data_IF_969966536995
#
_entry.id   IF_969966536995
#
_cell.length_a   1.000
_cell.length_b   1.000
_cell.length_c   1.000
_cell.angle_alpha   90.00
_cell.angle_beta   90.00
_cell.angle_gamma   90.00
#
_symmetry.space_group_name_H-M   'P 1'
#
loop_
_entity.id
_entity.type
_entity.pdbx_description
1 polymer ?
#
# COMPACT_ATOMS: atom_id res chain seq x y z
N UNK A 1 -8.49 -2.48 -28.38
CA UNK A 1 -8.69 -2.40 -26.85
C UNK A 1 -6.92 -2.36 -26.73
N UNK A 2 -6.69 -1.20 -26.15
CA UNK A 2 -5.52 -0.72 -25.22
C UNK A 2 -5.54 -1.81 -23.99
N UNK A 3 -4.70 -3.06 -23.92
CA UNK A 3 -4.38 -4.25 -22.85
C UNK A 3 -3.89 -3.04 -21.45
N UNK A 4 -5.01 -2.28 -21.02
CA UNK A 4 -4.69 -1.64 -19.30
C UNK A 4 -3.98 -2.22 -18.89
N UNK A 5 -3.55 -3.15 -18.53
CA UNK A 5 -2.71 -3.64 -17.88
C UNK A 5 -0.89 -5.15 -18.33
N UNK A 6 -0.82 -4.55 -19.39
CA UNK A 6 -0.29 -5.50 -20.03
C UNK A 6 1.07 -5.89 -19.23
N UNK A 7 1.81 -5.30 -19.19
CA UNK A 7 3.15 -5.48 -18.30
C UNK A 7 2.79 -5.34 -16.79
N UNK A 8 2.08 -5.28 -15.91
CA UNK A 8 1.00 -5.35 -14.71
C UNK A 8 0.83 -6.71 -14.66
N UNK A 9 0.17 -6.99 -15.59
CA UNK A 9 -0.06 -8.79 -15.67
C UNK A 9 0.97 -9.61 -16.10
N UNK A 10 1.76 -8.96 -17.10
CA UNK A 10 3.26 -10.20 -17.42
C UNK A 10 3.80 -10.26 -16.24
N UNK A 11 4.11 -9.43 -14.99
CA UNK A 11 5.22 -9.46 -14.29
C UNK A 11 4.67 -10.16 -12.82
N UNK A 12 3.14 -10.11 -12.39
CA UNK A 12 2.29 -11.05 -11.55
C UNK A 12 2.23 -12.41 -12.10
N UNK A 13 2.29 -12.56 -13.24
CA UNK A 13 2.53 -13.81 -13.59
C UNK A 13 4.08 -14.53 -13.53
N UNK A 14 4.97 -13.55 -14.02
CA UNK A 14 6.27 -13.98 -14.37
C UNK A 14 6.75 -14.49 -12.37
N UNK A 15 6.20 -13.33 -11.64
CA UNK A 15 7.15 -12.87 -10.51
C UNK A 15 7.38 -14.56 -9.74
N UNK A 16 8.79 -14.20 -9.46
CA UNK A 16 9.20 -15.28 -8.76
C UNK A 16 8.48 -15.49 -7.69
N UNK A 17 8.38 -17.57 -6.92
CA UNK A 17 7.95 -17.48 -5.95
C UNK A 17 9.35 -18.02 -4.70
N UNK A 18 9.44 -17.66 -3.40
CA UNK A 18 10.51 -18.35 -2.93
C UNK A 18 10.22 -18.72 -1.85
N UNK A 19 10.78 -19.59 -0.75
CA UNK A 19 10.48 -20.28 0.17
C UNK A 19 11.00 -19.67 1.54
N UNK A 20 9.98 -19.26 2.46
CA UNK A 20 10.18 -18.90 4.00
C UNK A 20 9.90 -19.61 4.65
N UNK A 21 10.75 -20.07 5.55
CA UNK A 21 10.57 -20.99 6.68
C UNK A 21 9.81 -20.37 7.55
N UNK A 22 9.04 -20.68 8.54
CA UNK A 22 8.18 -19.94 9.70
C UNK A 22 8.71 -20.95 10.70
N UNK A 23 8.80 -20.09 12.05
CA UNK A 23 9.19 -20.69 13.69
C UNK A 23 8.78 -21.44 13.73
N UNK A 24 7.15 -21.99 13.29
CA UNK A 24 6.58 -23.55 14.07
C UNK A 24 6.91 -24.44 12.97
N UNK A 25 7.95 -23.95 11.51
CA UNK A 25 8.05 -25.20 10.79
C UNK A 25 7.29 -25.58 9.16
N UNK A 26 6.70 -24.48 9.33
CA UNK A 26 5.65 -24.45 8.17
C UNK A 26 6.52 -23.59 6.69
N UNK A 27 6.21 -24.12 5.75
CA UNK A 27 6.62 -23.20 4.49
C UNK A 27 5.53 -22.16 4.12
N UNK A 28 5.87 -20.74 3.80
CA UNK A 28 5.19 -19.91 3.20
C UNK A 28 6.14 -19.88 1.65
N UNK A 29 4.76 -19.77 1.18
CA UNK A 29 5.10 -19.59 -0.19
C UNK A 29 5.12 -18.10 -0.73
N UNK A 30 5.86 -16.99 -0.93
CA UNK A 30 6.16 -15.90 -1.17
C UNK A 30 6.76 -15.22 -2.38
N UNK A 31 5.56 -14.58 -2.98
CA UNK A 31 6.10 -13.74 -4.47
C UNK A 31 6.78 -12.40 -4.54
N UNK A 32 7.80 -12.33 -5.14
CA UNK A 32 9.19 -11.54 -5.50
C UNK A 32 7.93 -10.46 -6.58
N UNK A 33 7.57 -9.57 -6.49
CA UNK A 33 6.46 -8.73 -7.12
C UNK A 33 7.76 -7.70 -7.37
N UNK A 34 8.29 -7.45 -8.73
CA UNK A 34 8.82 -6.30 -9.18
C UNK A 34 8.65 -4.83 -8.62
N UNK A 35 7.34 -4.53 -8.16
CA UNK A 35 6.74 -3.44 -7.92
C UNK A 35 5.82 -3.64 -6.32
N UNK A 36 6.73 -4.65 -5.85
CA UNK A 36 6.22 -4.73 -3.70
C UNK A 36 7.16 -5.98 -3.54
N UNK A 37 6.70 -6.25 -2.39
CA UNK A 37 7.14 -7.25 -1.79
C UNK A 37 8.30 -7.68 -1.96
N UNK A 38 9.32 -7.34 -1.66
CA UNK A 38 11.23 -7.47 -2.43
C UNK A 38 11.76 -7.95 -3.57
N UNK A 39 10.82 -7.10 -4.66
CA UNK A 39 11.59 -6.97 -5.85
C UNK A 39 11.93 -6.07 -5.78
N UNK A 40 13.48 -6.26 -6.82
CA UNK A 40 14.42 -5.15 -6.83
C UNK A 40 14.77 -4.60 -7.80
N UNK A 41 14.09 -4.98 -9.34
CA UNK A 41 14.34 -4.26 -10.58
C UNK A 41 12.66 -4.16 -11.59
N UNK A 42 12.54 -2.76 -11.04
CA UNK A 42 11.42 -2.38 -12.25
C UNK A 42 11.40 -1.72 -13.62
N UNK A 43 11.59 -2.23 -14.77
CA UNK A 43 11.73 -1.62 -16.28
C UNK A 43 10.87 -0.46 -15.95
N UNK A 44 11.28 0.65 -16.71
CA UNK A 44 10.39 1.94 -16.97
C UNK A 44 9.15 1.75 -17.74
N UNK A 45 8.74 1.05 -18.31
CA UNK A 45 7.74 0.85 -18.88
C UNK A 45 7.07 0.21 -17.80
N UNK A 46 7.06 -0.82 -16.94
CA UNK A 46 6.28 -0.77 -16.20
C UNK A 46 6.03 0.20 -14.91
N UNK A 47 7.08 0.81 -14.50
CA UNK A 47 6.89 1.82 -13.57
C UNK A 47 5.84 3.32 -14.31
N UNK A 48 5.59 3.17 -15.42
CA UNK A 48 4.30 4.15 -16.44
C UNK A 48 3.56 3.71 -16.46
N UNK A 49 3.59 2.39 -16.86
CA UNK A 49 2.23 1.71 -16.93
C UNK A 49 1.23 1.77 -15.31
N UNK A 50 2.00 1.38 -14.03
CA UNK A 50 1.40 1.51 -13.06
C UNK A 50 0.88 2.76 -12.30
N UNK A 51 2.16 3.79 -12.63
CA UNK A 51 1.94 4.93 -12.11
C UNK A 51 0.75 5.81 -13.09
N UNK A 52 0.51 5.84 -14.16
CA UNK A 52 -0.34 6.05 -15.00
C UNK A 52 -1.90 5.82 -14.78
N UNK A 53 -1.52 4.45 -14.20
CA UNK A 53 -3.00 3.79 -14.09
C UNK A 53 -3.63 4.01 -12.69
N UNK A 54 -2.76 3.82 -11.21
CA UNK A 54 -2.85 4.54 -10.09
C UNK A 54 -3.29 6.01 -10.33
N UNK A 55 -3.13 6.50 -10.88
CA UNK A 55 -3.42 8.05 -11.26
C UNK A 55 -4.45 8.69 -11.52
N UNK A 56 -4.93 7.55 -12.63
CA UNK A 56 -6.09 7.47 -13.08
C UNK A 56 -7.51 6.68 -12.04
N UNK A 57 -7.02 5.95 -12.11
CA UNK A 57 -7.74 5.56 -11.08
C UNK A 57 -8.40 6.21 -9.46
N UNK A 58 -6.91 6.67 -9.14
CA UNK A 58 -7.43 7.71 -8.15
C UNK A 58 -8.26 9.36 -8.82
N UNK A 59 -7.75 9.35 -9.55
CA UNK A 59 -8.77 10.98 -10.01
C UNK A 59 -10.03 9.74 -10.11
N UNK A 60 -10.50 8.94 -10.53
CA UNK A 60 -11.96 8.87 -10.73
C UNK A 60 -12.19 8.58 -9.56
N UNK A 61 -11.91 7.92 -8.46
CA UNK A 61 -12.67 7.37 -7.02
C UNK A 61 -12.14 8.23 -6.22
N UNK A 62 -11.35 8.80 -6.19
CA UNK A 62 -11.24 9.60 -5.01
C UNK A 62 -11.11 10.84 -5.44
N UNK A 63 -11.98 11.72 -5.18
CA UNK A 63 -11.58 13.28 -5.82
C UNK A 63 -11.32 13.83 -5.03
N UNK A 64 -11.89 13.47 -3.63
CA UNK A 64 -11.06 14.59 -2.49
C UNK A 64 -10.55 13.92 -1.67
N UNK A 65 -9.08 14.32 -1.42
CA UNK A 65 -8.63 14.16 -0.47
C UNK A 65 -7.25 14.95 -0.26
N UNK A 66 -6.43 15.63 1.27
CA UNK A 66 -5.83 16.81 1.31
C UNK A 66 -4.66 16.00 1.06
N UNK A 67 -3.88 14.64 0.91
CA UNK A 67 -2.73 13.88 0.51
C UNK A 67 -2.84 12.70 0.92
N UNK A 68 -1.75 12.12 0.35
CA UNK A 68 -1.46 10.64 0.54
C UNK A 68 -0.30 10.38 2.02
N UNK A 69 -1.43 8.85 1.82
CA UNK A 69 -0.62 8.98 2.97
C UNK A 69 0.65 7.11 2.61
N UNK A 70 1.63 6.66 2.67
CA UNK A 70 2.05 5.33 2.47
C UNK A 70 3.16 4.84 2.54
N UNK A 71 2.91 3.45 3.16
CA UNK A 71 3.24 2.65 4.18
C UNK A 71 4.86 2.04 3.20
N UNK A 72 5.91 1.90 4.17
CA UNK A 72 6.98 1.57 3.75
C UNK A 72 6.88 -0.51 4.06
N UNK A 73 8.06 -0.65 3.22
CA UNK A 73 8.59 -0.28 2.16
C UNK A 73 8.03 -0.34 0.73
N UNK A 74 6.58 -1.30 0.84
CA UNK A 74 6.63 -1.61 -0.61
C UNK A 74 5.54 -0.41 -1.00
N UNK A 75 4.43 -0.05 -0.36
CA UNK A 75 3.73 1.42 -0.62
C UNK A 75 4.41 2.47 -1.49
N UNK A 76 6.08 3.08 -0.31
CA UNK A 76 6.06 4.31 -0.57
C UNK A 76 6.68 4.76 -1.98
N UNK A 77 7.16 4.14 -2.69
CA UNK A 77 7.72 3.94 -3.96
C UNK A 77 6.34 4.93 -4.29
N UNK A 78 5.57 4.02 -5.15
CA UNK A 78 3.96 4.43 -5.61
C UNK A 78 3.65 5.25 -4.52
N UNK A 79 3.17 5.77 -3.55
CA UNK A 79 2.88 6.61 -3.43
C UNK A 79 3.41 7.86 -3.73
N UNK A 80 5.01 8.04 -3.80
CA UNK A 80 5.76 8.95 -3.95
C UNK A 80 5.08 9.05 -5.35
N UNK A 81 5.28 8.38 -6.26
CA UNK A 81 4.94 8.71 -8.02
C UNK A 81 3.73 9.08 -8.29
N UNK A 82 2.98 8.36 -7.47
CA UNK A 82 1.24 9.00 -7.26
C UNK A 82 1.07 10.44 -7.52
N UNK A 83 1.61 10.73 -5.96
CA UNK A 83 1.70 11.87 -5.56
C UNK A 83 2.50 13.09 -6.68
N UNK A 84 3.65 12.70 -6.68
CA UNK A 84 4.40 13.47 -7.60
C UNK A 84 3.56 13.69 -9.14
N UNK A 85 2.70 13.08 -9.77
CA UNK A 85 2.21 12.81 -11.14
C UNK A 85 0.70 13.54 -10.73
N UNK A 86 0.02 13.42 -9.62
CA UNK A 86 -0.99 14.25 -8.73
C UNK A 86 -0.94 15.64 -8.62
N UNK A 87 0.34 16.11 -8.12
CA UNK A 87 0.94 16.92 -7.55
C UNK A 87 -0.03 17.36 -6.39
N UNK A 88 0.37 16.18 -5.63
CA UNK A 88 -0.58 16.38 -4.32
C UNK A 88 0.89 15.79 -3.30
N UNK A 89 0.60 16.48 -2.22
CA UNK A 89 1.90 16.19 -0.59
C UNK A 89 1.30 15.10 -0.46
N UNK A 90 2.24 14.17 0.52
CA UNK A 90 3.13 12.78 0.99
C UNK A 90 3.48 12.91 2.01
N UNK A 91 2.44 11.50 2.93
CA UNK A 91 3.29 11.48 4.22
C UNK A 91 3.69 9.77 4.29
N UNK A 92 4.98 9.77 4.27
CA UNK A 92 5.25 8.45 3.97
C UNK A 92 5.59 7.48 5.77
N UNK A 93 4.54 6.92 5.82
CA UNK A 93 4.89 6.01 6.93
C UNK A 93 6.19 5.37 7.34
N UNK A 94 7.01 5.51 8.05
CA UNK A 94 8.13 5.07 8.03
C UNK A 94 8.27 3.42 9.04
N UNK A 95 9.15 2.46 8.73
CA UNK A 95 9.65 1.49 9.66
C UNK A 95 10.03 2.58 10.62
N UNK A 96 10.02 1.74 11.90
CA UNK A 96 10.42 2.03 12.87
C UNK A 96 11.81 1.84 12.86
N UNK A 97 12.56 2.45 13.66
CA UNK A 97 14.09 2.62 13.99
C UNK A 97 14.62 3.24 15.09
N UNK A 98 15.97 2.65 15.80
CA UNK A 98 16.73 3.16 16.50
C UNK A 98 17.13 4.90 16.48
N UNK A 99 16.90 5.59 15.47
CA UNK A 99 16.94 6.36 15.10
C UNK A 99 15.98 8.14 15.94
N UNK A 100 14.87 7.55 16.03
CA UNK A 100 13.81 8.48 15.85
C UNK A 100 13.09 7.56 17.15
N UNK A 101 12.30 8.30 18.00
CA UNK A 101 12.08 7.84 19.12
C UNK A 101 10.11 8.63 19.34
N UNK A 102 10.01 9.51 19.05
CA UNK A 102 9.08 10.79 19.11
C UNK A 102 8.31 10.80 18.18
N UNK A 103 7.57 9.58 17.41
CA UNK A 103 6.06 9.76 16.49
C UNK A 103 4.88 10.09 17.21
N UNK A 104 4.41 10.81 16.75
CA UNK A 104 2.91 11.00 16.73
C UNK A 104 2.43 9.45 17.14
N UNK A 105 2.47 8.67 16.49
CA UNK A 105 1.88 7.35 16.33
C UNK A 105 2.95 6.36 15.97
N UNK A 106 2.61 4.92 16.51
CA UNK A 106 3.03 4.02 15.83
C UNK A 106 2.57 2.58 15.60
N UNK A 107 1.91 1.64 15.12
CA UNK A 107 0.99 0.74 14.95
C UNK A 107 1.82 -0.46 14.81
N UNK A 108 1.64 -1.75 15.16
CA UNK A 108 2.52 -2.89 14.95
C UNK A 108 1.92 -3.24 13.38
N UNK A 109 3.12 -4.02 12.60
CA UNK A 109 3.02 -4.25 11.26
C UNK A 109 3.83 -5.91 11.34
N UNK A 110 2.81 -6.76 11.48
CA UNK A 110 3.18 -8.13 11.36
C UNK A 110 2.84 -8.47 9.75
N UNK A 111 3.93 -9.10 10.00
CA UNK A 111 3.94 -10.48 8.24
C UNK A 111 4.23 -11.36 8.75
N UNK A 112 3.91 -12.35 6.98
CA UNK A 112 4.57 -13.57 7.53
C UNK A 112 5.83 -14.31 7.57
N UNK A 113 6.42 -12.88 7.76
CA UNK A 113 8.05 -13.66 7.94
C UNK A 113 9.05 -11.90 8.45
N UNK A 114 8.19 -11.19 9.28
CA UNK A 114 9.01 -10.11 9.94
C UNK A 114 7.55 -8.86 10.72
N UNK A 115 8.01 -9.12 12.20
CA UNK A 115 7.44 -8.17 12.80
C UNK A 115 7.94 -6.89 12.49
N UNK A 116 7.52 -5.38 12.36
CA UNK A 116 8.04 -4.01 12.92
C UNK A 116 7.29 -3.45 13.57
N UNK A 117 7.59 -2.30 13.36
CA UNK A 117 6.45 -0.89 13.43
C UNK A 117 6.46 -0.20 12.42
N UNK A 118 5.09 0.75 11.71
CA UNK A 118 5.21 1.60 11.07
C UNK A 118 4.65 2.78 11.88
N UNK A 119 5.31 3.62 11.90
CA UNK A 119 5.30 4.97 12.91
C UNK A 119 4.98 6.40 12.01
N UNK A 120 4.33 7.12 12.28
CA UNK A 120 3.47 8.48 11.52
C UNK A 120 3.73 9.68 12.49
N UNK A 121 3.34 10.64 11.62
CA UNK A 121 4.02 12.05 12.02
C UNK A 121 2.95 12.60 11.01
N UNK A 122 3.01 14.10 11.38
CA UNK A 122 2.61 14.81 10.77
C UNK A 122 0.95 15.11 10.28
N UNK A 123 0.62 14.30 10.72
CA UNK A 123 -1.28 14.20 10.88
C UNK A 123 -1.77 15.04 11.88
N UNK A 124 -2.70 15.86 11.50
CA UNK A 124 -4.08 16.67 12.10
C UNK A 124 -5.42 16.21 11.97
N UNK A 125 -6.24 16.52 13.40
CA UNK A 125 -7.29 16.14 13.26
C UNK A 125 -8.41 16.74 12.17
N UNK A 126 -9.42 15.85 11.34
CA UNK A 126 -10.08 16.68 10.10
C UNK A 126 -9.55 16.00 8.81
N UNK A 127 -8.11 15.99 9.13
CA UNK A 127 -7.33 15.52 7.52
C UNK A 127 -8.01 14.84 6.98
N UNK A 128 -7.97 14.68 5.40
CA UNK A 128 -8.68 13.91 4.20
C UNK A 128 -7.54 12.94 3.86
N UNK A 129 -7.40 12.07 4.05
CA UNK A 129 -5.87 10.92 3.90
C UNK A 129 -6.30 9.37 2.30
N UNK A 130 -5.78 9.73 1.88
CA UNK A 130 -5.59 8.34 0.91
C UNK A 130 -4.57 7.64 1.16
N UNK A 131 -4.95 5.92 1.58
CA UNK A 131 -3.64 5.01 1.46
C UNK A 131 -3.58 5.08 0.13
N UNK A 132 -2.33 4.50 -0.34
CA UNK A 132 -1.62 4.53 -1.60
C UNK A 132 -0.55 3.31 -0.99
N UNK A 133 -0.75 2.09 -1.50
CA UNK A 133 -0.09 0.79 -1.16
C UNK A 133 0.49 -0.18 -2.07
N UNK A 134 0.85 -0.77 -1.98
CA UNK A 134 1.37 -1.83 -3.21
C UNK A 134 0.83 -3.00 -3.47
N UNK A 135 0.57 -3.80 -2.43
CA UNK A 135 -0.11 -4.89 -1.96
C UNK A 135 -1.37 -5.01 -0.86
N UNK A 136 -1.97 -5.30 -1.62
CA UNK A 136 -3.40 -5.41 0.12
C UNK A 136 -3.43 -7.08 -0.27
N UNK A 137 -2.66 -7.85 1.09
CA UNK A 137 -2.63 -9.23 1.32
C UNK A 137 -3.69 -9.35 2.22
N UNK A 138 -3.40 -9.42 3.66
CA UNK A 138 -4.17 -9.94 4.44
C UNK A 138 -4.87 -9.03 5.09
N UNK A 139 -4.68 -7.30 4.24
CA UNK A 139 -4.86 -6.21 4.72
C UNK A 139 -5.29 -5.34 6.14
N UNK A 140 -3.90 -6.51 7.33
CA UNK A 140 -3.93 -6.32 8.53
C UNK A 140 -3.14 -4.84 9.02
N UNK A 141 -1.91 -4.44 8.06
CA UNK A 141 -1.46 -3.59 8.08
C UNK A 141 -2.59 -1.97 8.12
N UNK A 142 -3.38 -2.06 6.97
CA UNK A 142 -3.71 -0.81 6.48
C UNK A 142 -4.98 -1.15 7.60
N UNK A 143 -5.92 -1.91 7.88
CA UNK A 143 -6.50 -2.35 9.24
C UNK A 143 -6.12 -1.36 10.48
N UNK A 144 -4.80 -1.41 10.69
CA UNK A 144 -4.01 -1.14 12.34
C UNK A 144 -3.65 0.50 11.76
N UNK A 145 -3.90 1.06 10.49
CA UNK A 145 -3.52 2.40 10.68
C UNK A 145 -4.87 2.85 10.08
N UNK A 146 -5.69 2.43 9.75
CA UNK A 146 -7.21 3.09 9.60
C UNK A 146 -7.68 2.93 10.93
N UNK A 147 -7.52 1.85 11.57
CA UNK A 147 -7.71 2.23 13.32
C UNK A 147 -7.60 3.51 13.87
N UNK A 148 -6.22 3.47 13.55
CA UNK A 148 -5.68 4.52 14.32
C UNK A 148 -6.00 5.75 14.39
N UNK A 149 -5.54 6.10 12.84
CA UNK A 149 -6.20 7.57 12.08
C UNK A 149 -7.78 7.78 12.16
N UNK A 150 -8.28 6.80 12.53
CA UNK A 150 -9.94 7.28 13.41
C UNK A 150 -10.12 7.86 14.86
N UNK A 151 -9.07 6.68 15.63
CA UNK A 151 -8.56 7.49 17.19
C UNK A 151 -8.51 9.26 17.02
N UNK A 152 -7.30 9.17 15.68
CA UNK A 152 -6.76 10.59 15.76
C UNK A 152 -7.67 11.19 15.14
N UNK A 153 -8.83 11.24 14.73
CA UNK A 153 -9.78 12.01 14.51
C UNK A 153 -9.33 12.40 12.77
N UNK A 154 -8.88 11.39 11.85
CA UNK A 154 -8.26 11.85 10.97
C UNK A 154 -9.25 10.62 9.85
N UNK A 155 -9.81 11.55 9.20
CA UNK A 155 -10.82 11.19 7.83
C UNK A 155 -10.08 10.23 6.89
N UNK A 156 -9.87 9.00 6.78
CA UNK A 156 -9.54 7.83 6.09
C UNK A 156 -10.47 7.78 4.83
N UNK A 157 -9.82 8.15 3.52
CA UNK A 157 -11.30 8.84 2.43
C UNK A 157 -10.72 7.47 1.62
N UNK A 158 -10.25 6.32 1.55
CA UNK A 158 -10.08 5.06 1.13
C UNK A 158 -8.46 4.51 0.97
N UNK A 159 -9.11 3.67 -0.04
CA UNK A 159 -7.27 2.88 -0.01
C UNK A 159 -7.13 2.29 -1.56
N UNK A 160 -6.27 3.31 -2.27
CA UNK A 160 -5.78 2.92 -3.35
C UNK A 160 -4.23 1.68 -3.47
N UNK A 161 -4.44 0.49 -4.16
CA UNK A 161 -3.51 -0.67 -4.12
C UNK A 161 -3.21 -0.92 -5.40
N UNK A 162 -2.06 -1.29 -5.99
CA UNK A 162 -1.76 -2.36 -7.43
C UNK A 162 -1.99 -3.57 -7.16
N UNK A 163 -2.19 -4.49 -6.54
CA UNK A 163 -2.59 -5.20 -6.17
C UNK A 163 -3.29 -6.22 -5.14
N UNK A 164 -4.77 -6.63 -5.44
CA UNK A 164 -5.15 -7.50 -4.09
C UNK A 164 -4.71 -9.13 -4.20
N UNK A 165 -4.19 -9.75 -2.81
CA UNK A 165 -4.19 -10.87 -3.19
C UNK A 165 -5.21 -11.56 -2.72
N UNK A 166 -6.30 -12.34 -3.28
CA UNK A 166 -7.75 -12.63 -2.83
C UNK A 166 -8.83 -11.40 -2.27
N UNK A 167 -9.74 -11.45 -1.70
CA UNK A 167 -10.85 -10.59 -1.60
C UNK A 167 -10.47 -9.84 0.07
N UNK A 168 -9.61 -10.21 0.93
CA UNK A 168 -9.78 -9.37 1.75
C UNK A 168 -9.78 -7.71 1.77
N UNK A 169 -9.54 -7.10 0.36
CA UNK A 169 -9.91 -5.72 0.35
C UNK A 169 -11.12 -5.59 0.54
N UNK A 170 -12.16 -6.28 -0.09
CA UNK A 170 -13.63 -5.99 0.49
C UNK A 170 -13.79 -6.09 1.46
N UNK A 171 -13.54 -6.92 2.23
CA UNK A 171 -13.76 -6.60 3.76
C UNK A 171 -13.14 -5.82 4.39
N UNK A 172 -12.00 -4.98 3.92
CA UNK A 172 -11.72 -3.81 4.26
C UNK A 172 -12.34 -2.26 3.87
N UNK A 173 -12.98 -2.59 2.75
CA UNK A 173 -14.48 -1.54 2.28
C UNK A 173 -15.43 -2.12 3.68
N UNK A 174 -16.04 -3.18 3.67
CA UNK A 174 -16.74 -3.56 4.45
C UNK A 174 -16.52 -2.54 5.78
N UNK A 175 -15.39 -3.13 6.81
CA UNK A 175 -14.57 -3.30 7.85
C UNK A 175 -15.31 -1.33 8.24
N UNK A 176 -14.48 -0.73 7.32
CA UNK A 176 -14.36 1.17 7.45
C UNK A 176 -15.46 1.50 6.77
N UNK A 177 -16.54 0.83 6.34
CA UNK A 177 -17.05 2.02 5.32
C UNK A 177 -16.20 2.91 4.20
N UNK A 178 -15.38 2.70 3.76
CA UNK A 178 -14.53 3.33 2.88
C UNK A 178 -14.20 2.88 1.75
N UNK A 179 -13.79 3.32 0.20
CA UNK A 179 -13.70 2.65 -0.67
C UNK A 179 -12.20 1.95 -1.13
N UNK A 180 -12.43 1.01 -1.64
CA UNK A 180 -10.88 0.04 -1.80
C UNK A 180 -10.59 -0.11 -2.90
N UNK A 181 -9.87 0.40 -3.81
CA UNK A 181 -9.53 0.23 -5.44
C UNK A 181 -8.26 -0.18 -5.70
N UNK A 182 -8.23 -1.22 -6.69
CA UNK A 182 -6.87 -1.92 -6.87
C UNK A 182 -6.88 -2.34 -8.51
N UNK A 183 -5.72 -2.38 -9.26
CA UNK A 183 -5.03 -2.10 -10.51
C UNK A 183 -5.22 -3.93 -11.20
N UNK A 184 -5.24 -4.41 -9.76
CA UNK A 184 -4.82 -6.05 -10.31
C UNK A 184 -5.32 -6.97 -9.31
N UNK A 185 -5.83 -8.19 -9.16
CA UNK A 185 -6.56 -9.43 -8.33
C UNK A 185 -5.82 -10.89 -8.63
N UNK A 186 -5.15 -11.23 -7.65
CA UNK A 186 -5.04 -12.48 -7.93
C UNK A 186 -5.37 -13.30 -6.75
#
# INVERSE_FOLDING_TARGET
>A
MNNTYAKLNEVIRSAKTVQIMKDNGTVYHFKLYPFGERGTYIAPELMTEITESLTQSIEEHFPEFDYIASPEPGGHTWGMLAAYKLQRPINILRLSTELYEDFQLCVKRETAYNENYICFDGFKKNDRVLIVDDVVSSGATIRSIAVQMKEMGIELVGVQAILAKGEHYRQLEEDFGIPVRVLSKV
#
